data_IF_362095883210
#
_entry.id   IF_362095883210
#
_cell.length_a   1.000
_cell.length_b   1.000
_cell.length_c   1.000
_cell.angle_alpha   90.00
_cell.angle_beta   90.00
_cell.angle_gamma   90.00
#
_symmetry.space_group_name_H-M   'P 1'
#
loop_
_entity.id
_entity.type
_entity.pdbx_description
1 polymer ?
#
# COMPACT_ATOMS: atom_id res chain seq x y z
N UNK A 1 -0.88 25.01 4.07
CA UNK A 1 0.51 24.49 3.08
C UNK A 1 0.12 23.07 3.81
N UNK A 2 0.15 22.08 2.83
CA UNK A 2 0.03 20.96 3.39
C UNK A 2 1.37 19.82 2.96
N UNK A 3 1.38 19.39 4.46
CA UNK A 3 2.39 18.21 4.62
C UNK A 3 2.13 17.60 5.86
N UNK A 4 1.91 16.34 5.55
CA UNK A 4 1.54 15.77 7.52
C UNK A 4 2.84 14.58 7.50
N UNK A 5 3.61 15.58 8.60
CA UNK A 5 5.00 14.59 8.92
C UNK A 5 4.84 13.23 9.24
N UNK A 6 5.46 12.54 8.40
CA UNK A 6 6.15 11.35 8.73
C UNK A 6 5.86 11.03 10.06
N UNK A 7 5.23 9.64 10.22
CA UNK A 7 4.65 9.60 11.58
C UNK A 7 5.58 8.43 11.83
N UNK A 8 6.59 8.24 12.61
CA UNK A 8 7.74 6.82 12.89
C UNK A 8 7.19 5.89 13.03
N UNK A 9 5.79 5.59 13.38
CA UNK A 9 5.20 4.66 14.02
C UNK A 9 4.67 3.33 12.99
N UNK A 10 4.52 4.16 11.31
CA UNK A 10 3.91 3.18 10.48
C UNK A 10 5.03 2.19 10.01
N UNK A 11 5.23 1.49 10.65
CA UNK A 11 6.31 -0.05 9.95
C UNK A 11 5.61 -0.58 8.63
N UNK A 12 6.66 -0.29 7.67
CA UNK A 12 6.64 0.19 6.26
C UNK A 12 6.26 -0.82 5.33
N UNK A 13 4.72 -1.41 5.43
CA UNK A 13 4.55 -2.12 4.27
C UNK A 13 2.81 -2.10 4.48
N UNK A 14 2.72 -1.16 2.69
CA UNK A 14 1.44 -1.72 2.17
C UNK A 14 1.02 -2.53 2.30
N UNK A 15 -0.26 -2.95 1.56
CA UNK A 15 -1.30 -3.94 1.70
C UNK A 15 -0.85 -4.89 0.40
N UNK A 16 0.05 -5.05 -0.31
CA UNK A 16 0.80 -5.87 -1.53
C UNK A 16 2.00 -6.79 -0.31
N UNK A 17 2.38 -6.47 1.01
CA UNK A 17 2.74 -7.31 1.90
C UNK A 17 2.48 -8.68 1.64
N UNK A 18 0.89 -9.08 1.51
CA UNK A 18 0.53 -10.53 1.64
C UNK A 18 0.16 -10.66 0.35
N UNK A 19 0.93 -10.54 -0.84
CA UNK A 19 0.50 -10.80 -2.14
C UNK A 19 1.33 -11.82 -2.51
N UNK A 20 0.88 -13.16 -3.53
CA UNK A 20 2.03 -14.43 -3.81
C UNK A 20 2.83 -13.85 -4.45
N UNK A 21 2.29 -12.78 -5.59
CA UNK A 21 3.53 -11.95 -7.06
C UNK A 21 4.42 -11.78 -5.96
N UNK A 22 5.58 -12.18 -6.55
CA UNK A 22 6.98 -11.75 -6.12
C UNK A 22 7.14 -10.06 -6.94
N UNK A 23 6.39 -9.72 -7.88
CA UNK A 23 6.61 -8.37 -8.37
C UNK A 23 5.58 -7.52 -7.33
N UNK A 24 4.78 -7.98 -6.87
CA UNK A 24 3.62 -7.15 -5.71
C UNK A 24 5.05 -7.00 -4.81
N UNK A 25 5.32 -8.22 -4.11
CA UNK A 25 6.13 -8.18 -2.48
C UNK A 25 6.93 -7.27 -2.98
N UNK A 26 7.77 -7.18 -3.99
CA UNK A 26 8.97 -5.98 -4.39
C UNK A 26 8.25 -4.76 -3.85
N UNK A 27 6.98 -4.74 -4.08
CA UNK A 27 6.32 -3.18 -3.81
C UNK A 27 5.60 -2.72 -2.54
N UNK A 28 5.75 -3.88 -1.74
CA UNK A 28 5.46 -3.52 -0.31
C UNK A 28 5.47 -2.62 0.56
N UNK A 29 7.31 -2.54 0.38
CA UNK A 29 7.73 -1.11 1.34
C UNK A 29 7.50 0.02 0.94
N UNK A 30 6.94 0.26 -0.28
CA UNK A 30 6.51 1.32 -0.76
C UNK A 30 5.77 1.91 -0.04
N UNK A 31 6.08 3.79 -0.08
CA UNK A 31 5.46 4.76 1.02
C UNK A 31 3.87 5.26 0.84
N UNK A 32 3.71 4.61 -0.69
CA UNK A 32 2.24 4.81 -1.37
C UNK A 32 1.45 3.23 -0.60
N UNK A 33 0.35 3.84 0.08
CA UNK A 33 -0.54 2.83 0.05
C UNK A 33 -0.93 2.04 -1.10
N UNK A 34 -0.25 1.19 -1.71
CA UNK A 34 -0.64 0.41 -2.95
C UNK A 34 -2.10 -0.56 -2.86
N UNK A 35 -2.75 -0.79 -2.98
CA UNK A 35 -3.66 -1.90 -3.24
C UNK A 35 -3.42 -3.17 -4.43
N UNK A 36 -3.60 -3.91 -3.80
CA UNK A 36 -3.47 -5.45 -4.98
C UNK A 36 -4.87 -5.33 -6.48
N UNK A 37 -4.77 -4.77 -7.55
CA UNK A 37 -5.84 -4.97 -8.41
C UNK A 37 -6.78 -6.19 -8.02
N UNK A 38 -8.06 -5.71 -8.25
CA UNK A 38 -9.06 -6.78 -7.66
C UNK A 38 -10.43 -5.80 -7.10
N UNK A 39 -11.55 -6.94 -7.27
CA UNK A 39 -12.65 -5.98 -7.08
C UNK A 39 -12.06 -5.39 -5.59
N UNK A 40 -12.24 -5.40 -4.02
CA UNK A 40 -11.64 -5.21 -3.03
C UNK A 40 -11.15 -3.13 -3.63
N UNK A 41 -10.35 -3.35 -5.01
CA UNK A 41 -10.06 -2.08 -5.23
C UNK A 41 -10.81 -1.03 -6.16
N UNK A 42 -11.58 -1.61 -6.32
CA UNK A 42 -12.74 -1.18 -7.43
C UNK A 42 -14.04 -0.61 -6.04
N UNK A 43 -14.37 -1.51 -5.11
CA UNK A 43 -15.18 -0.77 -3.87
C UNK A 43 -14.56 0.05 -3.37
N UNK A 44 -13.64 0.42 -3.02
CA UNK A 44 -12.99 1.36 -2.27
C UNK A 44 -13.16 2.88 -2.82
N UNK A 45 -12.77 2.61 -4.13
CA UNK A 45 -13.31 3.55 -5.49
C UNK A 45 -14.39 4.34 -5.41
N UNK A 46 -15.81 3.37 -5.10
CA UNK A 46 -17.25 4.14 -5.08
C UNK A 46 -17.42 5.13 -3.96
#
# INVERSE_FOLDING_TARGET
>A
VTTNPHDPGAESGNRLAGEPSPYLLQHAANPVDWFPWGDAAFDRAR
#
